data_IF_107761024820
#
_entry.id   IF_107761024820
#
_cell.length_a   1.000
_cell.length_b   1.000
_cell.length_c   1.000
_cell.angle_alpha   90.00
_cell.angle_beta   90.00
_cell.angle_gamma   90.00
#
_symmetry.space_group_name_H-M   'P 1'
#
loop_
_entity.id
_entity.type
_entity.pdbx_description
1 polymer ?
#
# COMPACT_ATOMS: atom_id res chain seq x y z
N UNK A 1 7.21 -0.87 16.25
CA UNK A 1 7.36 -1.93 14.92
C UNK A 1 6.02 -2.72 14.57
N UNK A 2 6.07 -3.66 16.35
CA UNK A 2 5.24 -4.74 16.61
C UNK A 2 3.70 -4.36 16.99
N UNK A 3 3.52 -3.43 17.14
CA UNK A 3 2.11 -2.86 17.01
C UNK A 3 1.50 -1.62 15.85
N UNK A 4 2.55 -1.49 15.04
CA UNK A 4 2.52 -0.09 14.54
C UNK A 4 1.70 -0.58 12.85
N UNK A 5 0.40 -0.43 13.01
CA UNK A 5 -0.43 -0.18 11.24
C UNK A 5 0.68 0.53 10.53
N UNK A 6 1.12 1.27 10.11
CA UNK A 6 2.03 2.05 9.53
C UNK A 6 3.15 1.17 8.84
N UNK A 7 3.67 0.49 10.01
CA UNK A 7 4.80 -0.45 9.64
C UNK A 7 4.41 -1.65 9.03
N UNK A 8 3.05 -2.04 9.61
CA UNK A 8 2.07 -3.58 8.97
C UNK A 8 1.87 -3.27 7.38
N UNK A 9 1.54 -2.03 6.93
CA UNK A 9 1.19 -1.49 5.35
C UNK A 9 2.55 -1.69 4.57
N UNK A 10 3.65 -1.00 4.89
CA UNK A 10 5.16 -1.01 4.40
C UNK A 10 5.00 -2.57 4.23
N UNK A 11 4.82 -3.62 5.38
CA UNK A 11 5.34 -4.94 5.21
C UNK A 11 4.29 -5.58 4.33
N UNK A 12 3.25 -4.99 4.12
CA UNK A 12 1.86 -6.03 3.22
C UNK A 12 1.40 -5.80 2.14
N UNK A 13 2.46 -4.36 1.81
CA UNK A 13 1.50 -3.70 0.37
C UNK A 13 2.33 -2.73 -0.07
N UNK A 14 3.77 -1.76 0.80
CA UNK A 14 4.25 -1.07 0.14
C UNK A 14 5.35 -1.28 0.29
N UNK A 15 6.04 -2.19 0.37
CA UNK A 15 7.58 -2.37 0.36
C UNK A 15 8.18 -4.12 0.40
N UNK A 16 8.33 -4.07 -1.11
CA UNK A 16 8.81 -5.26 -1.15
C UNK A 16 10.24 -5.89 -1.17
N UNK A 17 11.40 -4.70 -0.91
CA UNK A 17 12.49 -5.06 -0.36
C UNK A 17 12.52 -5.38 1.19
N UNK A 18 12.83 -6.59 1.38
CA UNK A 18 13.05 -7.13 2.87
C UNK A 18 14.10 -6.66 3.45
N UNK A 19 15.31 -6.31 3.11
CA UNK A 19 15.84 -5.01 3.62
C UNK A 19 15.76 -3.89 3.84
N UNK A 20 15.20 -3.23 3.14
CA UNK A 20 14.40 -1.65 3.55
C UNK A 20 13.39 -2.03 4.71
N UNK A 21 12.61 -2.69 4.68
CA UNK A 21 11.60 -2.89 5.93
C UNK A 21 12.11 -3.42 7.04
N UNK A 22 13.43 -4.10 7.22
CA UNK A 22 14.48 -4.33 8.15
C UNK A 22 15.06 -3.03 8.31
N UNK A 23 15.58 -2.50 7.69
CA UNK A 23 16.17 -1.13 8.14
C UNK A 23 15.25 -0.08 8.73
N UNK A 24 13.67 -0.36 7.98
CA UNK A 24 12.61 0.49 8.55
C UNK A 24 12.86 0.19 10.25
N UNK A 25 12.15 -0.99 10.48
CA UNK A 25 12.56 -1.67 11.79
C UNK A 25 13.42 -1.07 12.74
N UNK A 26 14.29 -1.22 11.98
CA UNK A 26 15.73 -0.83 13.17
C UNK A 26 15.28 0.76 13.49
N UNK A 27 15.77 1.71 12.61
CA UNK A 27 15.42 3.33 12.96
C UNK A 27 14.33 3.19 13.53
N UNK A 28 12.97 2.78 13.35
CA UNK A 28 12.02 2.98 14.58
C UNK A 28 12.25 2.49 15.89
N UNK A 29 12.76 1.43 16.20
CA UNK A 29 12.80 0.83 17.43
C UNK A 29 14.19 2.03 18.06
N UNK A 30 15.30 2.74 17.53
CA UNK A 30 16.00 3.41 17.81
C UNK A 30 15.92 4.76 18.23
N UNK A 31 14.50 5.47 17.47
CA UNK A 31 14.39 6.45 17.27
C UNK A 31 14.51 7.44 16.53
N UNK A 32 15.58 6.90 15.10
CA UNK A 32 16.19 7.57 14.26
C UNK A 32 15.07 8.16 13.34
N UNK A 33 13.69 7.41 13.69
CA UNK A 33 12.59 7.61 12.52
C UNK A 33 11.50 8.00 13.41
N UNK A 34 11.27 9.24 13.36
CA UNK A 34 9.86 9.78 13.94
C UNK A 34 8.10 9.15 13.19
N UNK A 35 7.24 9.17 13.94
CA UNK A 35 5.95 8.80 13.48
C UNK A 35 5.56 9.49 12.48
N UNK A 36 6.25 11.11 12.70
CA UNK A 36 5.40 11.86 11.23
C UNK A 36 6.02 11.75 10.10
N UNK A 37 7.30 11.26 10.22
CA UNK A 37 8.08 11.05 8.77
C UNK A 37 7.85 9.93 8.23
N UNK A 38 7.49 8.93 9.29
CA UNK A 38 7.71 7.53 8.80
C UNK A 38 5.92 7.61 7.79
N UNK A 39 5.02 7.89 8.93
CA UNK A 39 3.72 8.28 8.00
C UNK A 39 3.55 8.68 6.86
N UNK A 40 4.21 9.91 6.64
CA UNK A 40 4.44 10.83 5.29
C UNK A 40 4.92 9.81 4.35
N UNK A 41 6.19 8.97 4.36
CA UNK A 41 6.34 8.29 3.66
C UNK A 41 5.34 7.55 3.07
N UNK A 42 4.90 6.72 3.90
CA UNK A 42 3.54 5.79 3.60
C UNK A 42 2.54 6.09 2.40
N UNK A 43 2.02 7.94 3.20
CA UNK A 43 1.02 8.43 2.94
C UNK A 43 1.48 8.63 0.95
N UNK A 44 2.73 9.07 0.96
CA UNK A 44 3.62 9.34 -0.88
C UNK A 44 2.99 8.10 -1.31
N UNK A 45 3.41 6.78 -0.89
CA UNK A 45 3.46 5.03 -1.80
C UNK A 45 1.67 5.13 -1.80
N UNK A 46 1.15 5.26 -0.81
CA UNK A 46 -0.63 5.22 -0.80
C UNK A 46 -1.36 5.79 -1.81
N UNK A 47 -0.53 7.45 -1.96
CA UNK A 47 -1.39 8.14 -2.75
C UNK A 47 -1.42 7.99 -4.26
N UNK A 48 0.08 7.45 -4.78
CA UNK A 48 0.65 6.82 -5.81
C UNK A 48 -0.35 5.60 -6.13
N UNK A 49 -0.18 4.73 -5.20
CA UNK A 49 -1.05 3.64 -5.46
C UNK A 49 -2.60 3.80 -5.71
N UNK A 50 -3.31 4.46 -5.14
CA UNK A 50 -4.88 5.53 -5.47
C UNK A 50 -5.02 6.00 -6.61
N UNK A 51 -4.00 6.70 -7.05
CA UNK A 51 -3.92 7.32 -8.38
C UNK A 51 -4.41 6.24 -9.67
N UNK A 52 -3.56 5.57 -9.45
CA UNK A 52 -3.12 4.33 -10.71
C UNK A 52 -4.46 3.47 -10.45
N UNK A 53 -4.91 2.92 -9.11
CA UNK A 53 -5.92 1.95 -8.93
C UNK A 53 -7.34 3.02 -9.38
N UNK A 54 -7.28 4.15 -9.25
CA UNK A 54 -8.07 4.77 -9.87
C UNK A 54 -8.30 5.19 -10.96
N UNK A 55 -7.21 4.99 -11.58
CA UNK A 55 -7.56 5.12 -13.48
C UNK A 55 -7.74 3.85 -13.60
N UNK A 56 -7.26 2.72 -13.07
CA UNK A 56 -7.50 1.22 -13.98
C UNK A 56 -8.97 1.33 -13.78
N UNK A 57 -9.42 1.52 -12.98
CA UNK A 57 -10.69 1.24 -12.18
C UNK A 57 -11.55 1.84 -12.58
N UNK A 58 -11.41 3.35 -13.56
CA UNK A 58 -12.38 4.25 -14.25
C UNK A 58 -12.05 3.53 -15.65
N UNK A 59 -11.04 3.25 -16.34
CA UNK A 59 -11.25 1.97 -17.88
C UNK A 59 -11.25 0.64 -17.45
N UNK A 60 -11.72 0.06 -16.55
CA UNK A 60 -12.30 -1.56 -16.18
C UNK A 60 -13.90 -1.38 -16.20
N UNK A 61 -14.76 0.05 -16.35
CA UNK A 61 -16.06 0.13 -16.19
C UNK A 61 -16.60 -0.60 -17.34
N UNK A 62 -15.50 -0.37 -18.77
CA UNK A 62 -15.69 -0.38 -20.14
C UNK A 62 -15.60 -1.89 -20.32
N UNK A 63 -15.45 -2.80 -19.59
CA UNK A 63 -15.36 -4.00 -20.35
C UNK A 63 -15.90 -5.27 -18.84
N UNK A 64 -16.07 -4.36 -17.45
CA UNK A 64 -16.49 -5.24 -16.67
C UNK A 64 -17.46 -6.35 -16.74
N UNK A 65 -18.56 -5.80 -17.82
CA UNK A 65 -19.98 -6.97 -18.39
C UNK A 65 -19.02 -8.43 -18.73
N UNK A 66 -18.35 -8.22 -19.37
CA UNK A 66 -17.06 -9.21 -20.38
C UNK A 66 -16.95 -10.25 -18.74
N UNK A 67 -16.70 -9.74 -17.83
CA UNK A 67 -16.07 -10.72 -16.46
C UNK A 67 -17.84 -11.19 -15.58
N UNK A 68 -19.01 -11.06 -16.00
CA UNK A 68 -19.75 -11.04 -15.29
C UNK A 68 -20.56 -12.16 -16.01
N UNK A 69 -21.12 -13.77 -15.47
CA UNK A 69 -21.82 -14.36 -15.77
C UNK A 69 -23.52 -13.97 -15.72
N UNK A 70 -24.05 -14.12 -16.44
CA UNK A 70 -25.07 -13.75 -16.42
C UNK A 70 -26.10 -15.22 -16.26
N UNK A 71 -26.63 -15.32 -15.28
CA UNK A 71 -27.02 -16.35 -14.90
C UNK A 71 -28.55 -16.73 -15.19
N UNK A 72 -28.99 -16.32 -16.53
CA UNK A 72 -29.92 -16.31 -17.48
C UNK A 72 -30.06 -18.25 -17.85
N UNK A 73 -30.35 -18.81 -16.66
CA UNK A 73 -30.83 -20.11 -17.28
C UNK A 73 -32.67 -19.80 -16.74
#
# INVERSE_FOLDING_TARGET
PSICTVFQYFSFFFEEDDKALKELEVRCRSGDIICGECKEKLAERVKRFLSEHQKRREKAKDVINDFFIDDKV
#
